data_IF_908844788706
#
_entry.id   IF_908844788706
#
_cell.length_a   1.000
_cell.length_b   1.000
_cell.length_c   1.000
_cell.angle_alpha   90.00
_cell.angle_beta   90.00
_cell.angle_gamma   90.00
#
_symmetry.space_group_name_H-M   'P 1'
#
loop_
_entity.id
_entity.type
_entity.pdbx_description
1 polymer ?
#
# COMPACT_ATOMS: atom_id res chain seq x y z
N UNK A 1 -19.10 69.61 9.42
CA UNK A 1 -20.43 69.78 8.84
C UNK A 1 -20.33 68.96 7.75
N UNK A 2 -21.28 67.65 7.76
CA UNK A 2 -22.34 67.84 7.17
C UNK A 2 -22.17 68.00 5.41
N UNK A 3 -22.52 67.45 4.87
CA UNK A 3 -23.94 66.93 4.12
C UNK A 3 -23.92 65.65 3.09
N UNK A 4 -24.49 64.95 3.05
CA UNK A 4 -25.16 63.97 1.75
C UNK A 4 -24.73 64.34 0.53
N UNK A 5 -24.33 62.97 0.11
CA UNK A 5 -25.42 61.85 -1.36
C UNK A 5 -26.11 62.34 -2.09
N UNK A 6 -26.02 61.80 -3.69
CA UNK A 6 -25.51 60.83 -4.31
C UNK A 6 -25.55 60.90 -5.52
N UNK A 7 -24.79 59.92 -6.40
CA UNK A 7 -25.41 59.88 -8.07
C UNK A 7 -25.83 58.68 -8.19
N UNK A 8 -26.74 58.05 -8.99
CA UNK A 8 -26.96 56.68 -9.19
C UNK A 8 -26.35 56.53 -10.78
N UNK A 9 -25.96 55.52 -11.36
CA UNK A 9 -25.63 55.47 -12.75
C UNK A 9 -26.07 53.95 -12.91
N UNK A 10 -27.19 54.12 -13.90
CA UNK A 10 -27.93 53.03 -14.68
C UNK A 10 -27.33 52.59 -15.66
N UNK A 11 -27.09 51.18 -16.14
CA UNK A 11 -27.11 50.97 -17.53
C UNK A 11 -27.43 49.58 -18.01
N UNK A 12 -28.48 49.22 -18.57
CA UNK A 12 -28.80 48.08 -18.86
C UNK A 12 -28.04 48.05 -19.76
N UNK A 13 -27.89 46.48 -19.99
CA UNK A 13 -27.99 45.00 -21.01
C UNK A 13 -27.14 45.04 -21.79
N UNK A 14 -26.84 43.50 -21.84
CA UNK A 14 -26.92 42.54 -22.70
C UNK A 14 -26.87 40.73 -22.59
N UNK A 15 -27.97 40.06 -22.90
CA UNK A 15 -28.28 39.05 -23.13
C UNK A 15 -27.16 38.24 -24.44
N UNK A 16 -26.23 37.84 -24.25
CA UNK A 16 -26.24 36.83 -25.30
C UNK A 16 -25.81 35.39 -24.68
N UNK A 17 -26.48 34.27 -25.42
CA UNK A 17 -26.57 33.43 -24.98
C UNK A 17 -25.74 32.64 -25.13
N UNK A 18 -24.94 31.83 -24.65
CA UNK A 18 -23.68 31.02 -24.77
C UNK A 18 -24.07 29.65 -24.44
N UNK A 19 -24.75 28.92 -25.30
CA UNK A 19 -25.13 27.49 -25.23
C UNK A 19 -23.81 26.63 -24.48
N UNK A 20 -24.01 26.50 -23.56
CA UNK A 20 -23.29 25.58 -22.63
C UNK A 20 -23.63 24.15 -23.08
N UNK A 21 -22.32 23.39 -23.86
CA UNK A 21 -22.64 22.56 -24.08
C UNK A 21 -21.70 21.63 -22.74
N UNK A 22 -22.96 21.14 -21.99
CA UNK A 22 -22.78 20.15 -21.04
C UNK A 22 -22.17 19.05 -21.16
N UNK A 23 -21.13 18.84 -21.67
CA UNK A 23 -20.67 17.62 -21.58
C UNK A 23 -20.47 17.05 -20.25
N UNK A 24 -21.59 16.12 -20.31
CA UNK A 24 -22.24 14.80 -19.43
C UNK A 24 -21.10 13.99 -19.61
N UNK A 25 -20.25 13.85 -18.48
CA UNK A 25 -18.82 12.55 -18.46
C UNK A 25 -20.05 11.93 -17.56
N UNK A 26 -20.23 10.52 -18.71
CA UNK A 26 -20.78 9.45 -17.93
C UNK A 26 -19.87 8.73 -17.60
N UNK A 27 -19.68 9.12 -16.07
CA UNK A 27 -18.85 8.31 -14.78
C UNK A 27 -19.33 6.87 -15.11
N UNK A 28 -18.54 6.42 -15.46
CA UNK A 28 -18.66 4.55 -16.00
C UNK A 28 -18.93 3.98 -14.67
N UNK A 29 -20.56 3.54 -14.43
CA UNK A 29 -21.07 2.95 -13.47
C UNK A 29 -20.38 1.63 -12.91
N UNK A 30 -19.33 1.20 -12.56
CA UNK A 30 -18.64 0.21 -11.61
C UNK A 30 -19.40 0.44 -10.17
N UNK A 31 -18.70 -0.60 -9.71
CA UNK A 31 -19.53 -0.62 -8.22
C UNK A 31 -18.38 0.26 -7.15
N UNK A 32 -19.03 1.10 -6.67
CA UNK A 32 -18.51 1.38 -5.38
C UNK A 32 -17.54 0.69 -4.53
N UNK A 33 -16.69 1.06 -4.64
CA UNK A 33 -15.38 0.70 -3.59
C UNK A 33 -15.43 1.02 -2.29
N UNK A 34 -15.44 -0.18 -1.26
CA UNK A 34 -15.83 0.43 0.01
C UNK A 34 -14.50 0.69 0.71
N UNK A 35 -14.41 1.81 1.72
CA UNK A 35 -13.12 2.52 2.08
C UNK A 35 -12.74 1.56 3.40
N UNK A 36 -13.30 0.47 3.94
CA UNK A 36 -12.68 -0.69 5.04
C UNK A 36 -13.31 -1.63 4.03
N UNK A 37 -12.52 -2.66 4.90
CA UNK A 37 -12.85 -3.87 4.64
C UNK A 37 -13.82 -4.27 5.32
N UNK A 38 -14.81 -5.36 4.60
CA UNK A 38 -16.44 -5.83 5.26
C UNK A 38 -16.21 -7.59 5.64
N UNK A 39 -14.77 -8.29 4.87
CA UNK A 39 -14.24 -9.31 5.24
C UNK A 39 -13.10 -10.14 5.26
N UNK A 40 -12.23 -11.40 5.21
CA UNK A 40 -11.34 -11.32 5.00
C UNK A 40 -11.38 -12.92 4.34
N UNK A 41 -10.31 -12.62 2.93
CA UNK A 41 -10.13 -14.10 2.47
C UNK A 41 -9.01 -14.57 3.06
N UNK A 42 -8.65 -15.77 2.22
CA UNK A 42 -7.35 -16.80 2.44
C UNK A 42 -6.95 -17.57 1.38
N UNK A 43 -5.89 -17.19 0.94
CA UNK A 43 -5.16 -17.63 0.07
C UNK A 43 -3.62 -18.43 0.36
N UNK A 44 -3.32 -19.40 -0.21
CA UNK A 44 -2.12 -20.17 0.01
C UNK A 44 -0.85 -18.84 -0.45
N UNK A 45 -0.04 -19.45 0.38
CA UNK A 45 1.30 -18.31 0.24
C UNK A 45 2.60 -19.10 -0.21
N UNK A 46 2.94 -18.27 -0.98
CA UNK A 46 4.45 -19.21 -1.08
C UNK A 46 5.64 -19.46 -0.67
N UNK A 47 5.55 -18.40 0.36
CA UNK A 47 6.53 -18.05 1.50
C UNK A 47 5.69 -18.54 2.75
N UNK A 48 6.24 -19.00 3.99
CA UNK A 48 5.96 -18.96 4.91
C UNK A 48 7.11 -18.62 5.80
N UNK A 49 7.48 -17.47 6.53
CA UNK A 49 8.71 -17.52 7.40
C UNK A 49 8.51 -17.20 8.79
N UNK A 50 9.50 -18.04 8.97
CA UNK A 50 10.04 -18.43 10.30
C UNK A 50 10.45 -17.07 11.12
N UNK A 51 11.52 -16.54 10.58
CA UNK A 51 12.02 -15.12 10.78
C UNK A 51 12.12 -14.08 10.44
N UNK A 52 12.43 -12.87 10.87
CA UNK A 52 12.52 -11.57 10.36
C UNK A 52 13.88 -11.80 8.87
N UNK A 53 15.06 -12.49 9.99
CA UNK A 53 16.12 -12.21 8.74
C UNK A 53 15.59 -13.04 7.54
N UNK A 54 15.31 -14.32 7.56
CA UNK A 54 14.75 -15.11 6.22
C UNK A 54 13.77 -13.87 5.09
N UNK A 55 13.00 -13.43 5.79
CA UNK A 55 11.70 -12.23 5.27
C UNK A 55 12.47 -11.75 4.42
N UNK A 56 13.57 -10.95 4.95
CA UNK A 56 14.72 -9.94 4.61
C UNK A 56 15.38 -10.56 3.44
N UNK A 57 15.97 -11.44 3.50
CA UNK A 57 16.80 -12.34 2.52
C UNK A 57 16.07 -12.28 1.43
N UNK A 58 14.56 -12.95 1.53
CA UNK A 58 13.24 -13.29 0.31
C UNK A 58 13.34 -12.08 -0.44
N UNK A 59 13.18 -11.12 0.29
CA UNK A 59 12.45 -9.57 -0.77
C UNK A 59 14.09 -9.27 -1.32
N UNK A 60 13.21 -8.29 -2.56
CA UNK A 60 13.94 -8.09 -3.23
C UNK A 60 13.97 -6.46 -2.75
N UNK A 61 13.53 -5.78 -2.09
CA UNK A 61 13.64 -4.02 -1.32
C UNK A 61 12.98 -4.60 0.05
N UNK A 62 13.43 -3.73 1.18
CA UNK A 62 13.16 -3.63 2.21
C UNK A 62 13.39 -1.96 3.00
N UNK A 63 12.10 -1.33 3.09
CA UNK A 63 12.14 0.00 3.23
C UNK A 63 11.10 -0.20 4.54
N UNK A 64 11.67 1.12 5.41
CA UNK A 64 11.01 2.24 6.45
C UNK A 64 9.93 3.07 5.33
N UNK A 65 8.86 3.24 5.66
CA UNK A 65 8.24 3.72 4.30
C UNK A 65 6.61 4.77 5.09
N UNK A 66 5.98 5.26 4.61
CA UNK A 66 4.49 6.10 4.95
C UNK A 66 4.11 6.01 3.71
N UNK A 67 2.68 5.63 3.99
CA UNK A 67 1.65 5.52 3.30
C UNK A 67 0.82 6.53 3.06
N UNK A 68 1.03 7.43 1.74
CA UNK A 68 0.76 8.41 1.29
C UNK A 68 -0.16 9.02 0.38
N UNK A 69 -0.57 8.03 0.03
CA UNK A 69 -1.66 7.62 -0.74
C UNK A 69 -2.45 6.38 -1.25
N UNK A 70 -3.57 6.35 -1.45
CA UNK A 70 -3.96 5.07 -1.70
C UNK A 70 -5.26 5.30 -2.44
N UNK A 71 -5.43 4.53 -3.25
CA UNK A 71 -6.02 4.34 -5.11
C UNK A 71 -6.47 3.18 -5.68
N UNK A 72 -7.72 3.04 -6.33
CA UNK A 72 -8.08 2.12 -7.30
C UNK A 72 -7.09 1.62 -7.80
N UNK A 73 -6.46 0.33 -8.04
CA UNK A 73 -5.77 -0.09 -8.73
C UNK A 73 -6.32 -0.79 -10.16
N UNK A 74 -5.48 -1.89 -10.81
CA UNK A 74 -5.73 -2.55 -11.81
C UNK A 74 -6.82 -3.48 -11.34
N UNK A 75 -7.82 -3.78 -12.05
CA UNK A 75 -8.38 -4.95 -11.88
C UNK A 75 -7.80 -6.87 -12.50
N UNK A 76 -8.17 -7.68 -11.79
CA UNK A 76 -7.42 -8.89 -12.49
C UNK A 76 -8.29 -10.04 -12.35
N UNK A 77 -8.60 -10.91 -13.48
CA UNK A 77 -9.35 -12.16 -12.98
C UNK A 77 -10.67 -11.81 -14.20
N UNK A 78 -11.35 -13.51 -14.49
CA UNK A 78 -12.50 -12.69 -15.12
C UNK A 78 -13.60 -12.32 -14.88
N UNK A 79 -14.62 -12.15 -15.71
CA UNK A 79 -16.09 -11.35 -15.64
C UNK A 79 -16.82 -12.23 -15.27
N UNK A 80 -16.61 -13.57 -14.30
CA UNK A 80 -17.57 -14.40 -13.79
C UNK A 80 -17.84 -14.44 -12.03
N UNK A 81 -17.25 -12.76 -11.69
CA UNK A 81 -17.66 -12.85 -9.97
C UNK A 81 -15.94 -12.80 -9.43
N UNK A 82 -15.28 -13.68 -10.03
CA UNK A 82 -13.77 -13.23 -9.31
C UNK A 82 -13.22 -13.16 -9.60
N UNK A 83 -13.38 -11.49 -10.35
CA UNK A 83 -12.64 -10.36 -10.91
C UNK A 83 -11.90 -9.89 -9.25
N UNK A 84 -10.88 -9.58 -9.29
CA UNK A 84 -10.69 -8.56 -8.22
C UNK A 84 -9.76 -7.45 -8.31
N UNK A 85 -9.82 -6.56 -7.68
CA UNK A 85 -9.20 -5.41 -8.02
C UNK A 85 -8.15 -4.92 -6.43
N UNK A 86 -7.29 -4.51 -7.12
CA UNK A 86 -6.20 -4.21 -6.13
C UNK A 86 -6.08 -2.81 -6.13
N UNK A 87 -5.59 -2.76 -4.52
CA UNK A 87 -5.46 -1.15 -3.80
C UNK A 87 -3.75 -0.82 -4.33
N UNK A 88 -3.97 0.67 -5.21
CA UNK A 88 -2.51 1.29 -5.09
C UNK A 88 -2.16 1.95 -3.80
N UNK A 89 -1.22 1.19 -3.09
CA UNK A 89 -0.66 2.13 -2.02
C UNK A 89 0.67 2.78 -2.56
N UNK A 90 0.78 3.70 -2.62
CA UNK A 90 1.91 4.94 -2.25
C UNK A 90 2.56 4.69 -1.40
N UNK A 91 4.20 4.99 -1.55
CA UNK A 91 4.74 5.11 -0.21
C UNK A 91 5.80 6.34 -0.35
N UNK A 92 5.88 6.77 0.50
CA UNK A 92 7.09 8.01 0.50
C UNK A 92 8.39 7.05 1.14
N UNK A 93 9.22 6.55 0.85
CA UNK A 93 10.28 6.00 1.40
C UNK A 93 11.55 7.15 2.04
N UNK A 94 11.20 6.28 3.32
CA UNK A 94 11.60 6.94 4.44
C UNK A 94 13.46 6.75 4.72
N UNK A 95 13.68 5.43 4.81
CA UNK A 95 15.20 4.54 4.80
C UNK A 95 14.70 3.29 3.72
N UNK A 96 16.28 2.89 3.29
CA UNK A 96 16.44 1.69 2.76
C UNK A 96 16.85 0.95 3.54
N UNK A 97 16.84 -0.18 3.96
CA UNK A 97 17.13 -1.30 4.74
C UNK A 97 17.83 -2.22 4.06
N UNK A 98 17.34 -2.51 3.09
CA UNK A 98 17.80 -3.54 2.55
C UNK A 98 17.41 -3.40 0.76
N UNK A 99 18.57 -3.46 -0.16
CA UNK A 99 17.67 -3.93 -1.55
C UNK A 99 19.18 -4.64 -2.24
N UNK A 100 18.27 -5.30 -3.35
CA UNK A 100 19.05 -6.47 -3.74
C UNK A 100 19.52 -5.55 -5.51
N UNK A 101 18.90 -4.46 -5.87
CA UNK A 101 19.17 -3.60 -7.04
C UNK A 101 20.00 -2.67 -7.09
N UNK A 102 20.62 -2.14 -5.99
CA UNK A 102 20.88 -0.89 -6.04
C UNK A 102 20.76 0.72 -6.23
N UNK A 103 19.32 0.09 -6.19
CA UNK A 103 17.85 1.21 -6.13
C UNK A 103 18.19 2.13 -4.94
N UNK A 104 17.45 3.56 -4.99
CA UNK A 104 17.30 4.47 -4.23
C UNK A 104 15.76 5.13 -4.57
N UNK A 105 14.83 4.44 -3.98
CA UNK A 105 13.38 5.11 -4.63
C UNK A 105 12.89 5.69 -3.42
N UNK A 106 12.97 7.00 -3.78
CA UNK A 106 12.23 8.43 -2.59
C UNK A 106 10.52 7.70 -3.21
N UNK A 107 9.89 7.05 -4.09
CA UNK A 107 8.59 7.06 -3.91
C UNK A 107 8.32 5.43 -3.96
N UNK A 108 7.51 4.31 -4.06
CA UNK A 108 7.04 3.22 -4.49
C UNK A 108 5.49 3.13 -4.53
N UNK A 109 4.91 2.62 -5.51
CA UNK A 109 3.51 1.77 -5.68
C UNK A 109 3.64 0.17 -4.92
N UNK A 110 2.73 -0.17 -4.04
CA UNK A 110 2.49 -1.10 -3.44
C UNK A 110 0.55 -2.00 -3.83
N UNK A 111 0.86 -2.74 -4.83
CA UNK A 111 -0.18 -3.20 -4.95
C UNK A 111 -0.76 -4.55 -3.66
N UNK A 112 -1.81 -4.26 -3.20
CA UNK A 112 -2.50 -5.08 -2.11
C UNK A 112 -3.66 -5.43 -2.57
N UNK A 113 -4.17 -6.31 -2.10
CA UNK A 113 -5.27 -7.17 -2.59
C UNK A 113 -6.85 -6.02 -1.59
N UNK A 114 -7.38 -5.79 -2.41
CA UNK A 114 -8.37 -4.63 -2.08
C UNK A 114 -9.89 -5.36 -2.00
N UNK A 115 -10.39 -5.23 -3.37
CA UNK A 115 -11.86 -5.45 -3.45
C UNK A 115 -12.13 -6.48 -4.33
N UNK A 116 -13.64 -7.39 -3.69
CA UNK A 116 -14.47 -7.98 -4.65
C UNK A 116 -14.27 -7.54 -6.23
N UNK A 117 -15.59 -8.53 -7.39
CA UNK A 117 -15.90 -8.34 -8.14
C UNK A 117 -17.40 -7.35 -7.88
N UNK A 118 -17.66 -7.14 -6.87
CA UNK A 118 -18.92 -5.93 -6.03
C UNK A 118 -18.52 -5.10 -5.20
N UNK A 119 -16.96 -4.75 -5.59
CA UNK A 119 -16.26 -3.50 -4.42
C UNK A 119 -16.11 -3.06 -3.31
N UNK A 120 -16.71 -4.73 -2.51
CA UNK A 120 -16.76 -4.96 -1.48
C UNK A 120 -14.94 -4.96 -0.88
N UNK A 121 -14.58 -4.56 0.14
CA UNK A 121 -12.85 -4.46 0.26
C UNK A 121 -12.85 -6.17 1.60
N UNK A 122 -11.53 -6.49 1.47
CA UNK A 122 -11.14 -7.73 2.59
C UNK A 122 -9.89 -7.30 2.69
N UNK A 123 -9.77 -8.33 3.57
CA UNK A 123 -8.47 -8.26 4.04
C UNK A 123 -7.58 -9.65 3.39
N UNK A 124 -6.20 -10.25 3.33
CA UNK A 124 -5.65 -11.19 2.99
C UNK A 124 -4.94 -12.07 4.34
N UNK A 125 -5.20 -12.91 4.30
CA UNK A 125 -4.79 -13.57 5.21
C UNK A 125 -3.98 -12.96 6.65
N UNK A 126 -5.36 -12.05 7.33
CA UNK A 126 -4.91 -11.26 8.77
C UNK A 126 -4.10 -10.45 8.12
N UNK A 127 -3.52 -9.70 6.81
CA UNK A 127 -3.15 -8.28 6.42
C UNK A 127 -3.92 -7.71 6.60
N UNK A 128 -3.33 -6.60 7.85
CA UNK A 128 -4.11 -5.51 8.19
C UNK A 128 -4.62 -4.62 7.07
N UNK A 129 -5.45 -3.80 7.12
CA UNK A 129 -5.53 -2.78 6.37
C UNK A 129 -5.04 -1.68 5.56
N UNK A 130 -3.82 -1.00 5.14
CA UNK A 130 -3.47 0.06 4.93
C UNK A 130 -4.17 1.15 5.11
N UNK A 131 -3.79 2.62 5.51
CA UNK A 131 -4.44 3.70 5.89
C UNK A 131 -3.34 5.00 5.48
N UNK A 132 -3.85 6.03 5.00
CA UNK A 132 -3.11 6.68 4.26
C UNK A 132 -2.39 7.55 5.88
N UNK A 133 -1.30 7.92 6.19
CA UNK A 133 -0.17 8.06 7.49
C UNK A 133 0.34 7.17 7.85
N UNK A 134 -0.16 5.90 7.87
CA UNK A 134 0.50 4.34 8.34
C UNK A 134 2.40 4.76 8.13
N UNK A 135 2.84 4.42 8.72
CA UNK A 135 4.45 4.29 8.51
C UNK A 135 4.60 2.49 9.50
N UNK A 136 5.76 2.46 8.93
CA UNK A 136 5.96 0.91 8.80
C UNK A 136 7.42 0.23 7.64
N UNK A 137 7.68 -0.92 8.16
CA UNK A 137 8.72 -1.39 7.44
C UNK A 137 8.11 -2.18 6.72
N UNK A 138 8.43 -2.88 5.12
CA UNK A 138 7.50 -2.64 4.15
C UNK A 138 8.38 -4.06 3.44
N UNK A 139 8.11 -5.14 3.26
CA UNK A 139 9.23 -6.20 2.74
C UNK A 139 8.51 -6.62 1.42
N UNK A 140 9.45 -6.02 0.49
CA UNK A 140 8.74 -6.12 -0.98
C UNK A 140 9.48 -7.15 -2.18
N UNK A 141 9.32 -7.88 -2.95
CA UNK A 141 9.19 -8.03 -4.17
C UNK A 141 8.43 -7.18 -5.54
N UNK A 142 9.87 -7.53 -6.25
CA UNK A 142 8.90 -6.44 -7.84
C UNK A 142 8.47 -7.49 -8.79
N UNK A 143 7.05 -7.07 -8.73
CA UNK A 143 6.07 -7.38 -9.68
C UNK A 143 6.87 -7.98 -11.20
N UNK A 144 6.45 -9.33 -11.35
CA UNK A 144 6.75 -9.76 -13.41
C UNK A 144 5.55 -8.99 -13.95
N UNK A 145 4.24 -9.26 -13.52
CA UNK A 145 3.45 -8.45 -14.56
C UNK A 145 3.33 -7.31 -14.41
N UNK A 146 4.16 -6.77 -13.43
CA UNK A 146 3.80 -4.84 -13.61
C UNK A 146 5.07 -4.49 -13.02
N UNK A 147 6.24 -4.48 -13.56
CA UNK A 147 7.27 -4.10 -13.18
C UNK A 147 7.97 -2.89 -11.99
N UNK A 148 6.82 -1.81 -13.09
CA UNK A 148 7.18 -0.31 -12.01
C UNK A 148 6.44 -0.44 -10.73
N UNK A 149 5.63 -1.86 -10.21
CA UNK A 149 4.98 -1.63 -9.10
C UNK A 149 5.53 -3.15 -8.19
N UNK A 150 5.03 -3.01 -6.90
CA UNK A 150 5.73 -3.64 -5.80
C UNK A 150 5.09 -4.26 -4.83
N UNK A 151 4.64 -6.00 -4.65
CA UNK A 151 3.72 -6.22 -3.52
C UNK A 151 4.98 -6.75 -2.22
N UNK A 152 4.09 -6.93 -1.43
CA UNK A 152 4.40 -7.29 0.08
C UNK A 152 4.80 -8.59 -0.58
N UNK A 153 6.07 -9.18 0.03
CA UNK A 153 6.62 -10.84 -0.38
C UNK A 153 5.81 -11.89 0.34
N UNK A 154 5.09 -11.46 1.03
CA UNK A 154 3.81 -12.29 1.63
C UNK A 154 2.56 -11.40 2.87
N UNK A 155 1.88 -12.39 3.42
CA UNK A 155 1.08 -11.21 4.08
C UNK A 155 1.84 -11.32 6.00
N UNK A 156 2.32 -11.64 5.77
CA UNK A 156 3.61 -11.01 6.85
C UNK A 156 4.86 -10.21 6.55
N UNK A 157 4.68 -9.46 5.73
CA UNK A 157 5.74 -8.55 5.16
C UNK A 157 5.62 -7.20 5.18
N UNK A 158 4.94 -6.77 6.07
CA UNK A 158 4.55 -5.29 6.31
C UNK A 158 4.54 -5.57 7.71
N UNK A 159 5.11 -4.54 8.75
CA UNK A 159 5.25 -4.91 10.15
C UNK A 159 5.03 -2.49 10.70
N UNK A 160 3.71 -2.40 10.46
CA UNK A 160 3.33 -1.46 11.17
C UNK A 160 4.36 -0.77 12.31
N UNK A 161 4.42 0.71 12.51
CA UNK A 161 4.70 1.74 13.76
C UNK A 161 3.74 2.36 14.44
N UNK A 162 2.60 2.24 15.40
CA UNK A 162 2.07 2.42 15.83
C UNK A 162 2.11 2.68 17.26
N UNK A 163 1.82 4.23 17.98
CA UNK A 163 2.09 4.55 19.32
C UNK A 163 3.52 4.31 19.73
N UNK A 164 4.79 4.29 18.88
CA UNK A 164 6.17 3.79 19.10
C UNK A 164 5.84 2.31 19.55
N UNK A 165 5.03 1.88 19.26
CA UNK A 165 5.36 -0.18 19.04
C UNK A 165 4.56 -0.39 17.75
N UNK A 166 5.69 -1.90 17.38
CA UNK A 166 5.35 -2.48 16.11
C UNK A 166 4.38 -3.36 15.67
N UNK A 167 3.55 -3.12 14.96
CA UNK A 167 2.17 -4.40 14.68
C UNK A 167 2.72 -4.86 13.95
N UNK A 168 2.70 -6.32 13.38
CA UNK A 168 2.85 -7.03 12.83
C UNK A 168 1.53 -7.81 12.05
N UNK A 169 1.12 -8.97 11.54
CA UNK A 169 0.47 -9.97 11.14
C UNK A 169 0.41 -10.99 12.19
N UNK A 170 -0.66 -10.82 13.27
CA UNK A 170 -1.20 -11.67 14.04
C UNK A 170 -0.82 -13.06 14.22
N UNK A 171 -1.44 -13.61 12.84
CA UNK A 171 -1.10 -14.80 12.62
C UNK A 171 0.07 -15.34 11.84
N UNK A 172 1.26 -14.50 12.04
CA UNK A 172 2.55 -14.94 11.43
C UNK A 172 3.16 -15.43 13.22
N UNK A 173 3.89 -16.66 12.85
CA UNK A 173 4.63 -17.42 14.30
C UNK A 173 5.52 -16.61 14.73
N UNK A 174 6.34 -15.56 14.07
CA UNK A 174 7.59 -14.34 14.74
C UNK A 174 6.46 -12.82 15.27
N UNK A 175 5.21 -13.15 15.25
CA UNK A 175 4.83 -11.94 15.45
C UNK A 175 4.88 -11.43 16.90
N UNK A 176 5.06 -12.32 18.17
CA UNK A 176 5.14 -11.66 19.68
C UNK A 176 6.66 -11.47 19.61
N UNK A 177 7.36 -12.52 18.75
CA UNK A 177 8.65 -11.50 18.90
C UNK A 177 8.80 -10.04 18.26
N UNK A 178 8.20 -9.45 17.10
CA UNK A 178 7.92 -8.23 16.48
C UNK A 178 7.48 -7.56 17.75
N UNK A 179 6.17 -7.81 18.23
CA UNK A 179 5.97 -7.06 19.16
C UNK A 179 5.79 -6.71 20.34
N UNK A 180 7.02 -7.53 20.46
CA UNK A 180 7.65 -7.52 21.89
C UNK A 180 9.42 -6.58 21.82
N UNK A 181 9.44 -6.26 20.29
CA UNK A 181 10.57 -5.19 20.12
C UNK A 181 10.17 -3.83 20.17
N UNK A 182 11.18 -3.11 20.55
CA UNK A 182 10.87 -1.83 20.36
C UNK A 182 11.69 -1.55 18.81
N UNK A 183 10.72 -0.10 18.08
CA UNK A 183 11.27 0.51 16.85
C UNK A 183 12.71 0.29 16.40
N UNK A 184 13.21 0.85 17.41
CA UNK A 184 14.79 1.05 17.24
C UNK A 184 16.09 -0.04 17.24
N UNK A 185 15.34 -1.35 18.38
CA UNK A 185 15.36 -2.31 18.22
C UNK A 185 15.23 -3.41 16.91
N UNK A 186 13.95 -3.34 16.19
CA UNK A 186 13.71 -3.85 15.25
C UNK A 186 14.46 -3.61 14.07
N UNK A 187 14.71 -2.15 13.80
CA UNK A 187 15.91 -1.59 12.71
C UNK A 187 17.36 -1.93 12.66
N UNK A 188 18.04 -2.00 14.00
CA UNK A 188 18.91 -2.74 14.29
C UNK A 188 18.92 -4.14 14.00
N UNK A 189 18.22 -5.05 14.19
CA UNK A 189 17.69 -6.08 13.58
C UNK A 189 18.05 -6.54 12.10
N UNK A 190 16.78 -5.69 11.56
CA UNK A 190 17.29 -5.24 10.03
C UNK A 190 18.63 -5.15 9.14
N UNK A 191 19.20 -4.24 9.96
CA UNK A 191 20.66 -3.66 9.40
C UNK A 191 21.50 -4.91 10.00
N UNK A 192 21.53 -5.54 10.42
CA UNK A 192 22.34 -6.86 11.11
C UNK A 192 22.48 -8.09 9.93
N UNK A 193 21.14 -8.13 9.68
CA UNK A 193 19.93 -9.06 8.80
C UNK A 193 20.37 -8.67 7.30
N UNK A 194 20.49 -7.35 6.76
CA UNK A 194 21.07 -7.06 5.58
C UNK A 194 22.73 -6.93 5.38
N UNK A 195 22.77 -6.92 6.77
CA UNK A 195 24.84 -7.30 6.05
C UNK A 195 24.88 -9.01 6.32
N UNK A 196 24.19 -9.80 6.71
CA UNK A 196 24.22 -10.95 6.67
C UNK A 196 24.14 -11.86 5.53
N UNK A 197 22.60 -11.41 4.76
CA UNK A 197 22.56 -11.61 3.68
C UNK A 197 23.46 -11.00 2.40
N UNK A 198 24.24 -10.10 2.64
CA UNK A 198 24.95 -9.37 1.89
C UNK A 198 26.42 -10.27 1.38
N UNK A 199 27.01 -10.67 3.08
CA UNK A 199 27.85 -11.91 3.58
C UNK A 199 27.90 -13.40 2.99
N UNK A 200 26.45 -13.77 2.75
CA UNK A 200 25.65 -14.99 2.05
C UNK A 200 25.56 -15.86 3.42
N UNK A 201 25.56 -15.41 4.50
CA UNK A 201 25.30 -15.98 5.57
C UNK A 201 23.64 -16.83 5.98
N UNK A 202 22.92 -15.68 5.55
CA UNK A 202 21.57 -15.59 5.02
C UNK A 202 21.12 -16.02 4.00
N UNK A 203 20.66 -16.99 3.33
CA UNK A 203 19.89 -17.34 2.34
C UNK A 203 18.37 -17.11 2.19
N UNK A 204 17.88 -16.39 0.53
CA UNK A 204 16.72 -16.34 0.43
C UNK A 204 15.44 -17.86 0.98
N UNK A 205 14.52 -17.87 1.31
CA UNK A 205 13.77 -18.99 1.02
C UNK A 205 13.16 -19.33 -0.49
N UNK A 206 13.50 -20.31 -0.62
CA UNK A 206 13.12 -20.84 -1.99
C UNK A 206 11.03 -21.18 -1.94
N UNK A 207 10.32 -20.63 -3.09
CA UNK A 207 9.05 -20.80 -3.02
C UNK A 207 8.98 -22.41 -2.24
N UNK A 208 7.85 -22.62 -1.26
CA UNK A 208 7.49 -23.88 -1.49
C UNK A 208 6.91 -24.57 -2.42
N UNK A 209 6.79 -25.55 -2.27
CA UNK A 209 5.79 -26.53 -3.61
C UNK A 209 4.46 -25.63 -3.32
N UNK A 210 3.78 -25.23 -4.34
CA UNK A 210 2.10 -25.65 -3.75
C UNK A 210 1.74 -27.33 -3.34
N UNK A 211 1.73 -27.32 -2.15
CA UNK A 211 0.41 -28.58 -2.26
C UNK A 211 -1.04 -29.20 -2.66
#
# INVERSE_FOLDING_TARGET
>A
MKVRKPWAIGGLGAVLGGIALAVTLVAGGGPSLTSTPTGSAHADELHHFEDVPTMLATSDLVVTAKVVKIGKGRSVGPDDGSKITFREVRLQVLSIQYDRTGAQPAELVVEEEGWDAKGRGYTLEGLSWSKVGDVGHFFLVRKRDAPDRHRLVNSQGRVLIKDSRLDGNQRAHFNAEITGMSPATFEKLLTAAAADVRAGRIKPQRPGAAD
#
